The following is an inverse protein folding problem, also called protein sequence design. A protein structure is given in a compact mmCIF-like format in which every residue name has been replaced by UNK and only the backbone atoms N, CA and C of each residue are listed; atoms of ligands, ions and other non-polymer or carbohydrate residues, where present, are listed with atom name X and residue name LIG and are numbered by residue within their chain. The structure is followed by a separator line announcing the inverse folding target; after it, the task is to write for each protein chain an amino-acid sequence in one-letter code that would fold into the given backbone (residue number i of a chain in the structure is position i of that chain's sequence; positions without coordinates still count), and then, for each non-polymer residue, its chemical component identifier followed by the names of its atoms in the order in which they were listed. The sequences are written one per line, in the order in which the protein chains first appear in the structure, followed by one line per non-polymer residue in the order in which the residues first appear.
data_IF_393249368949
#
_entry.id   IF_393249368949
#
_cell.length_a   1.000
_cell.length_b   1.000
_cell.length_c   1.000
_cell.angle_alpha   90.00
_cell.angle_beta   90.00
_cell.angle_gamma   90.00
#
_symmetry.space_group_name_H-M   'P 1'
#
loop_
_entity.id
_entity.type
_entity.pdbx_description
1 polymer ?
#
# COMPACT_ATOMS: atom_id res chain seq x y z
N UNK A 1 58.89 14.02 16.73
CA UNK A 1 58.76 13.09 15.93
C UNK A 1 58.93 12.90 14.39
N UNK A 2 59.59 11.91 13.97
CA UNK A 2 60.75 11.99 13.07
C UNK A 2 59.81 12.11 11.87
N UNK A 3 60.36 12.83 10.30
CA UNK A 3 59.40 12.79 9.17
C UNK A 3 59.33 11.59 8.90
N UNK A 4 60.32 10.91 8.86
CA UNK A 4 60.12 9.27 8.39
C UNK A 4 59.10 7.98 8.72
N UNK A 5 58.93 8.56 9.76
CA UNK A 5 57.61 7.76 10.98
C UNK A 5 56.27 7.99 10.48
N UNK A 6 56.24 9.76 10.10
CA UNK A 6 54.94 10.27 9.96
C UNK A 6 54.48 9.91 8.18
N UNK A 7 55.80 9.83 7.28
CA UNK A 7 55.86 9.41 6.09
C UNK A 7 54.95 7.66 5.84
N UNK A 8 55.45 6.88 6.62
CA UNK A 8 55.31 5.66 7.08
C UNK A 8 54.21 5.25 7.21
N UNK A 9 53.64 6.33 8.22
CA UNK A 9 51.97 6.13 9.32
C UNK A 9 51.15 6.35 7.48
N UNK A 10 51.85 7.65 7.21
CA UNK A 10 50.42 8.20 5.79
C UNK A 10 50.45 7.75 4.85
N UNK A 11 51.25 6.67 4.40
CA UNK A 11 51.34 5.39 3.32
C UNK A 11 50.74 4.70 3.91
N UNK A 12 50.92 3.95 4.93
CA UNK A 12 49.44 2.63 5.20
C UNK A 12 48.22 3.59 5.40
N UNK A 13 48.06 4.68 5.81
CA UNK A 13 46.33 5.31 5.72
C UNK A 13 46.01 5.05 4.35
N UNK A 14 47.22 5.76 3.17
CA UNK A 14 46.90 5.99 2.25
C UNK A 14 46.45 4.50 1.53
N UNK A 15 46.77 3.19 1.62
CA UNK A 15 46.48 2.12 1.24
C UNK A 15 45.85 1.37 1.47
N UNK A 16 45.38 1.63 3.12
CA UNK A 16 43.91 1.67 3.50
C UNK A 16 42.63 1.65 2.81
N UNK A 17 42.80 3.00 3.15
CA UNK A 17 41.60 4.09 1.80
C UNK A 17 41.41 3.76 0.41
N UNK A 18 42.68 3.04 -0.10
CA UNK A 18 42.43 2.96 -1.54
C UNK A 18 41.72 1.54 -1.26
N UNK A 19 42.28 0.57 -0.82
CA UNK A 19 41.62 -1.12 -0.41
C UNK A 19 40.07 -0.88 0.19
N UNK A 20 40.25 -0.42 0.82
CA UNK A 20 38.74 -0.11 1.51
C UNK A 20 37.67 0.57 0.55
N UNK A 21 37.82 1.64 -0.35
CA UNK A 21 37.30 1.71 -1.02
C UNK A 21 37.00 0.74 -2.56
N UNK A 22 37.99 0.40 -2.70
CA UNK A 22 37.94 -1.46 -3.97
C UNK A 22 37.18 -1.94 -2.96
N UNK A 23 37.41 -2.27 -1.93
CA UNK A 23 36.39 -3.69 -1.32
C UNK A 23 34.71 -2.92 -1.01
N UNK A 24 34.62 -1.87 -0.93
CA UNK A 24 33.04 -0.82 -0.75
C UNK A 24 32.81 -0.95 -2.04
N UNK A 25 33.32 -0.32 -3.06
CA UNK A 25 33.22 -0.24 -4.98
C UNK A 25 32.46 -1.62 -5.14
N UNK A 26 33.36 -2.96 -4.76
CA UNK A 26 32.65 -4.23 -4.96
C UNK A 26 31.72 -4.45 -4.00
N UNK A 27 31.91 -4.56 -3.24
CA UNK A 27 30.62 -4.64 -2.58
C UNK A 27 29.26 -4.03 -2.81
N UNK A 28 29.25 -2.70 -3.40
CA UNK A 28 28.11 -2.29 -3.99
C UNK A 28 27.37 -2.68 -5.09
N UNK A 29 28.57 -3.26 -5.81
CA UNK A 29 28.43 -4.14 -6.96
C UNK A 29 27.59 -5.56 -6.95
N UNK A 30 28.34 -5.91 -5.69
CA UNK A 30 27.35 -7.27 -5.21
C UNK A 30 26.29 -7.28 -4.50
N UNK A 31 25.88 -6.03 -4.61
CA UNK A 31 23.87 -5.31 -3.44
C UNK A 31 23.18 -5.85 -4.79
N UNK A 32 22.64 -7.32 -5.03
CA UNK A 32 21.37 -7.46 -5.87
C UNK A 32 20.34 -6.41 -5.92
N UNK A 33 20.10 -6.07 -7.36
CA UNK A 33 19.37 -4.87 -7.60
C UNK A 33 18.07 -5.65 -6.80
N UNK A 34 16.87 -4.60 -6.78
CA UNK A 34 16.04 -4.39 -5.41
C UNK A 34 15.22 -5.51 -6.25
N UNK A 35 14.78 -6.66 -5.89
CA UNK A 35 13.99 -7.59 -6.82
C UNK A 35 12.20 -6.85 -7.38
N UNK A 36 12.74 -6.35 -9.05
CA UNK A 36 12.15 -5.85 -9.32
C UNK A 36 10.76 -6.61 -9.23
N UNK A 37 10.08 -6.09 -8.48
CA UNK A 37 8.71 -7.07 -8.46
C UNK A 37 8.01 -7.59 -9.91
N UNK A 38 8.41 -8.85 -9.38
CA UNK A 38 8.41 -9.79 -10.37
C UNK A 38 7.25 -9.30 -11.36
N UNK A 39 7.65 -9.36 -12.95
CA UNK A 39 6.45 -8.32 -13.82
C UNK A 39 5.72 -9.65 -13.45
N UNK A 40 4.30 -8.67 -12.88
CA UNK A 40 3.65 -9.06 -13.92
C UNK A 40 3.02 -9.39 -14.82
N UNK A 41 3.22 -10.32 -15.09
CA UNK A 41 2.75 -10.41 -17.22
C UNK A 41 1.22 -10.00 -17.10
N UNK A 42 1.32 -9.07 -17.43
CA UNK A 42 0.27 -8.26 -17.16
C UNK A 42 -0.84 -9.23 -18.27
N UNK A 43 -1.87 -10.32 -17.14
CA UNK A 43 -3.22 -10.50 -17.20
C UNK A 43 -4.13 -9.34 -16.96
N UNK A 44 -3.98 -8.53 -18.09
CA UNK A 44 -5.01 -7.10 -17.88
C UNK A 44 -6.00 -8.16 -17.84
N UNK A 45 -6.70 -8.77 -16.68
CA UNK A 45 -8.22 -8.77 -16.44
C UNK A 45 -8.79 -7.71 -16.82
N UNK A 46 -9.70 -7.62 -18.28
CA UNK A 46 -10.17 -6.50 -18.38
C UNK A 46 -11.16 -6.02 -17.27
N UNK A 47 -11.53 -5.22 -16.94
CA UNK A 47 -12.22 -4.51 -15.47
C UNK A 47 -13.99 -5.28 -15.70
N UNK A 48 -14.25 -5.08 -17.17
CA UNK A 48 -15.35 -5.90 -17.39
C UNK A 48 -15.71 -7.38 -17.42
N UNK A 49 -14.75 -8.34 -17.23
CA UNK A 49 -14.07 -9.72 -16.47
C UNK A 49 -14.46 -10.01 -14.96
N UNK A 50 -14.46 -8.90 -14.15
CA UNK A 50 -14.78 -8.69 -13.06
C UNK A 50 -16.26 -9.35 -12.83
N UNK A 51 -15.93 -10.65 -12.02
CA UNK A 51 -17.09 -11.91 -12.19
C UNK A 51 -17.23 -12.28 -10.85
N UNK A 52 -18.20 -11.32 -9.75
CA UNK A 52 -18.21 -11.19 -8.61
C UNK A 52 -17.87 -12.88 -8.05
N UNK A 53 -17.43 -13.07 -7.24
CA UNK A 53 -17.07 -14.26 -6.36
C UNK A 53 -18.10 -14.94 -5.56
N UNK A 54 -18.96 -14.14 -5.16
CA UNK A 54 -19.91 -14.22 -4.01
C UNK A 54 -21.10 -13.97 -4.31
N UNK A 55 -21.22 -13.51 -5.56
CA UNK A 55 -22.98 -13.41 -6.35
C UNK A 55 -23.06 -11.69 -6.31
N UNK A 56 -22.46 -11.15 -5.53
CA UNK A 56 -22.68 -9.67 -5.30
C UNK A 56 -21.96 -8.81 -6.38
N UNK A 57 -22.19 -7.73 -7.04
CA UNK A 57 -22.03 -6.96 -7.92
C UNK A 57 -20.95 -5.33 -6.76
N UNK A 58 -19.99 -6.29 -6.77
CA UNK A 58 -18.98 -4.93 -5.90
C UNK A 58 -18.73 -4.00 -6.29
N UNK A 59 -18.53 -4.00 -7.85
CA UNK A 59 -18.31 -2.85 -8.34
C UNK A 59 -19.42 -1.91 -8.69
N UNK A 60 -20.68 -2.31 -9.06
CA UNK A 60 -21.98 -0.88 -8.66
C UNK A 60 -21.76 -0.69 -6.98
N UNK A 61 -21.80 -2.00 -6.35
CA UNK A 61 -21.80 -1.29 -4.52
C UNK A 61 -20.65 0.31 -4.64
N UNK A 62 -19.56 -0.13 -5.02
CA UNK A 62 -18.51 0.62 -4.56
C UNK A 62 -18.74 2.01 -5.52
N UNK A 63 -19.42 1.93 -6.70
CA UNK A 63 -19.73 3.02 -7.71
C UNK A 63 -20.91 3.61 -6.89
N UNK A 64 -21.99 3.22 -6.30
CA UNK A 64 -22.62 3.95 -5.51
C UNK A 64 -22.72 4.41 -3.85
N UNK A 65 -21.80 3.46 -3.19
CA UNK A 65 -21.59 4.17 -2.01
C UNK A 65 -19.85 4.81 -1.85
N UNK A 66 -19.53 4.14 -2.14
CA UNK A 66 -18.14 4.41 -1.89
C UNK A 66 -17.06 5.41 -2.80
N UNK A 67 -17.26 5.42 -4.32
CA UNK A 67 -16.57 6.31 -5.22
C UNK A 67 -16.41 7.73 -4.98
N UNK A 68 -17.33 8.54 -4.46
CA UNK A 68 -17.46 9.78 -4.53
C UNK A 68 -16.34 10.12 -3.15
N UNK A 69 -15.85 9.51 -2.85
CA UNK A 69 -14.84 9.75 -1.08
C UNK A 69 -13.58 8.40 -1.30
N UNK A 70 -13.47 7.60 -2.10
CA UNK A 70 -12.80 6.48 -2.19
C UNK A 70 -12.28 6.43 -3.76
N UNK A 71 -11.11 6.12 -4.06
CA UNK A 71 -10.50 5.88 -5.52
C UNK A 71 -10.16 4.26 -4.91
N UNK A 72 -9.40 3.63 -5.82
CA UNK A 72 -8.46 2.19 -6.20
C UNK A 72 -7.39 2.52 -5.65
N UNK A 73 -6.68 3.85 -6.44
CA UNK A 73 -5.03 4.43 -6.80
C UNK A 73 -4.96 5.32 -5.79
N UNK A 74 -5.40 6.34 -5.84
CA UNK A 74 -5.01 8.03 -4.95
C UNK A 74 -6.17 7.93 -4.00
N UNK A 75 -5.65 9.07 -3.11
CA UNK A 75 -6.23 9.59 -1.53
C UNK A 75 -6.99 10.38 -2.64
N UNK A 76 -8.19 10.44 -1.95
CA UNK A 76 -9.70 11.88 -2.06
C UNK A 76 -10.03 12.12 -1.03
N UNK A 77 -11.40 12.32 -0.64
CA UNK A 77 -11.67 12.60 0.58
C UNK A 77 -11.18 11.24 1.89
N UNK A 78 -11.14 10.52 1.16
CA UNK A 78 -10.79 9.25 1.95
C UNK A 78 -9.17 8.74 1.36
N UNK A 79 -9.03 7.46 2.08
CA UNK A 79 -7.70 7.09 1.45
C UNK A 79 -7.87 5.63 0.31
N UNK A 80 -6.68 5.83 -0.45
CA UNK A 80 -6.81 4.53 -1.69
C UNK A 80 -7.16 3.16 -0.84
N UNK A 81 -7.83 3.00 -1.99
CA UNK A 81 -8.28 1.53 -1.05
C UNK A 81 -7.63 -0.05 -1.68
N UNK A 82 -6.56 0.43 -2.64
CA UNK A 82 -5.49 -0.52 -3.22
C UNK A 82 -4.81 -1.26 -1.95
N UNK A 83 -4.88 -1.93 -2.02
CA UNK A 83 -3.93 -2.77 -1.07
C UNK A 83 -4.66 -3.29 0.32
N UNK A 84 -6.04 -2.90 0.26
CA UNK A 84 -6.65 -2.89 1.88
C UNK A 84 -6.51 -3.92 2.46
N UNK A 85 -6.53 -5.29 1.73
CA UNK A 85 -6.59 -6.41 2.87
C UNK A 85 -5.31 -6.76 3.18
N UNK A 86 -4.17 -6.54 2.76
CA UNK A 86 -2.78 -6.40 3.35
C UNK A 86 -2.75 -5.61 4.25
N UNK A 87 -2.96 -4.09 4.32
CA UNK A 87 -3.14 -3.28 5.20
C UNK A 87 -4.20 -3.38 6.67
N UNK A 88 -5.37 -4.30 6.21
CA UNK A 88 -6.47 -4.76 7.68
C UNK A 88 -6.84 -6.01 7.21
N UNK A 89 -5.73 -7.34 7.66
CA UNK A 89 -6.31 -8.22 7.42
C UNK A 89 -7.30 -8.91 8.14
N UNK A 90 -7.56 -8.23 9.26
CA UNK A 90 -8.95 -8.61 9.95
C UNK A 90 -10.07 -7.95 9.18
N UNK A 91 -11.04 -9.17 8.53
CA UNK A 91 -12.08 -8.85 8.16
C UNK A 91 -13.43 -8.36 8.69
N UNK A 92 -13.22 -8.57 9.81
CA UNK A 92 -14.41 -8.65 10.52
C UNK A 92 -14.62 -7.09 11.23
N UNK A 93 -13.11 -6.89 10.98
CA UNK A 93 -12.59 -5.34 11.76
C UNK A 93 -13.11 -3.96 10.55
N UNK A 94 -12.90 -4.75 9.44
CA UNK A 94 -13.17 -3.97 7.70
C UNK A 94 -14.74 -4.18 7.68
N UNK A 95 -15.17 -4.96 8.24
CA UNK A 95 -17.36 -5.21 8.62
C UNK A 95 -17.72 -4.09 9.35
N UNK A 96 -17.13 -4.17 10.69
CA UNK A 96 -17.57 -3.54 11.64
C UNK A 96 -17.17 -1.51 11.41
N UNK A 97 -16.22 -1.44 10.44
CA UNK A 97 -15.80 0.05 10.06
C UNK A 97 -16.31 0.62 9.16
N UNK A 98 -17.03 -0.40 8.23
CA UNK A 98 -17.98 0.05 7.04
C UNK A 98 -19.72 0.15 7.44
N UNK A 99 -19.86 -0.86 8.49
CA UNK A 99 -20.92 -0.81 8.85
C UNK A 99 -21.16 0.50 10.11
N UNK A 100 -20.01 0.40 11.13
CA UNK A 100 -20.40 1.55 12.03
C UNK A 100 -19.18 2.04 12.49
N UNK A 101 -18.50 2.99 11.68
CA UNK A 101 -17.12 3.76 12.16
C UNK A 101 -17.31 4.64 13.24
N UNK A 102 -18.35 4.63 13.06
CA UNK A 102 -18.36 5.93 15.08
C UNK A 102 -18.14 4.68 16.23
N UNK A 103 -18.38 3.97 15.92
CA UNK A 103 -18.26 2.63 17.28
C UNK A 103 -16.91 2.61 17.23
N UNK A 104 -16.20 1.78 15.89
CA UNK A 104 -14.76 1.57 15.85
C UNK A 104 -14.20 2.70 16.64
N UNK A 105 -14.40 4.06 15.97
CA UNK A 105 -13.68 5.12 16.62
C UNK A 105 -13.43 5.15 18.06
N UNK A 106 -15.25 5.21 18.62
CA UNK A 106 -15.42 5.31 20.07
C UNK A 106 -14.70 4.51 21.15
N UNK A 107 -14.30 2.93 20.21
CA UNK A 107 -13.18 1.97 21.06
C UNK A 107 -11.82 2.13 20.94
N UNK A 108 -11.59 3.41 20.48
CA UNK A 108 -10.23 3.52 20.09
C UNK A 108 -9.23 2.63 19.81
N UNK A 109 -9.94 2.33 18.79
CA UNK A 109 -9.13 1.95 17.63
C UNK A 109 -7.84 2.80 17.16
N UNK A 110 -6.90 2.53 17.38
CA UNK A 110 -5.36 3.53 16.66
C UNK A 110 -5.30 3.64 15.43
N UNK A 111 -6.00 2.96 14.45
CA UNK A 111 -5.53 2.55 13.25
C UNK A 111 -6.42 3.38 12.57
N UNK A 112 -7.92 3.35 12.97
CA UNK A 112 -9.18 3.72 12.34
C UNK A 112 -9.01 5.61 13.25
N UNK A 113 -8.17 5.87 14.69
CA UNK A 113 -8.02 7.21 15.14
C UNK A 113 -7.00 8.05 14.49
N UNK A 114 -6.35 7.42 13.83
CA UNK A 114 -5.11 7.95 13.41
C UNK A 114 -5.30 8.15 11.67
N UNK A 115 -5.87 7.39 10.88
CA UNK A 115 -6.26 7.59 9.91
C UNK A 115 -7.46 8.95 9.41
N UNK A 116 -8.51 8.77 10.55
CA UNK A 116 -9.21 10.14 10.53
C UNK A 116 -8.34 11.22 10.86
N UNK A 117 -7.16 11.31 11.47
CA UNK A 117 -6.54 12.45 11.31
C UNK A 117 -5.40 13.13 10.39
N UNK A 118 -5.03 11.92 9.92
CA UNK A 118 -5.05 12.05 8.69
C UNK A 118 -5.38 12.58 7.46
N UNK A 119 -6.83 12.58 7.55
CA UNK A 119 -7.60 12.77 6.43
C UNK A 119 -8.79 14.09 7.28
N UNK A 120 -8.08 14.85 7.55
CA UNK A 120 -8.89 16.00 8.29
C UNK A 120 -9.74 16.14 9.30
N UNK A 121 -10.19 14.73 10.07
CA UNK A 121 -11.27 14.69 11.13
C UNK A 121 -12.66 14.49 9.86
N UNK A 122 -12.11 14.19 8.78
CA UNK A 122 -13.29 13.70 8.10
C UNK A 122 -13.88 12.47 8.31
N UNK A 123 -15.43 12.24 8.85
CA UNK A 123 -16.07 10.66 9.06
C UNK A 123 -16.65 10.29 8.31
N UNK A 124 -15.84 8.91 7.80
CA UNK A 124 -16.51 8.39 7.06
C UNK A 124 -18.22 7.61 7.34
N UNK A 125 -19.38 7.64 6.16
CA UNK A 125 -20.64 7.54 6.63
C UNK A 125 -20.52 6.15 6.94
N UNK A 126 -21.42 5.81 7.79
CA UNK A 126 -22.30 4.60 8.34
C UNK A 126 -22.85 3.90 7.09
N UNK A 127 -22.83 2.48 7.01
CA UNK A 127 -23.02 1.64 5.70
C UNK A 127 -23.71 0.41 6.87
N UNK A 128 -24.84 0.35 7.37
CA UNK A 128 -25.79 -0.71 8.08
C UNK A 128 -26.45 -1.85 7.49
N UNK A 129 -27.08 -1.08 6.09
CA UNK A 129 -27.56 -2.03 5.54
C UNK A 129 -26.58 -2.84 4.46
N UNK A 130 -25.54 -3.22 4.33
CA UNK A 130 -24.31 -3.72 3.63
C UNK A 130 -24.51 -5.04 4.70
N UNK A 131 -24.16 -5.94 3.88
CA UNK A 131 -23.82 -7.45 4.54
C UNK A 131 -22.61 -7.70 4.30
N UNK A 132 -22.21 -8.15 4.72
CA UNK A 132 -20.49 -8.57 4.78
C UNK A 132 -20.03 -9.20 3.90
N UNK A 133 -21.07 -10.45 2.60
CA UNK A 133 -21.20 -10.21 1.32
C UNK A 133 -20.65 -9.61 0.55
N UNK A 134 -21.83 -8.31 0.80
CA UNK A 134 -21.55 -7.36 -0.06
C UNK A 134 -20.50 -6.27 0.19
N UNK A 135 -19.75 -6.13 1.07
CA UNK A 135 -18.67 -5.46 1.39
C UNK A 135 -17.50 -6.48 1.22
N UNK A 136 -17.48 -7.94 1.11
CA UNK A 136 -16.36 -8.54 0.63
C UNK A 136 -16.12 -8.63 -1.06
N UNK A 137 -17.34 -8.32 -1.83
CA UNK A 137 -17.66 -7.91 -3.09
C UNK A 137 -16.88 -6.58 -3.12
N UNK A 138 -17.13 -5.77 -2.97
CA UNK A 138 -16.68 -4.12 -2.98
C UNK A 138 -14.79 -4.67 -2.52
N UNK A 139 -14.20 -5.10 -1.43
CA UNK A 139 -12.98 -5.51 -1.35
C UNK A 139 -12.27 -6.57 -2.30
N UNK A 140 -13.20 -7.28 -2.86
CA UNK A 140 -12.65 -8.08 -4.46
C UNK A 140 -12.67 -7.24 -5.41
N UNK A 141 -13.05 -6.24 -5.73
CA UNK A 141 -13.68 -5.64 -6.90
C UNK A 141 -12.42 -4.75 -6.40
N UNK A 142 -12.21 -3.89 -5.43
CA UNK A 142 -10.77 -3.29 -5.48
C UNK A 142 -9.26 -3.93 -5.28
N UNK A 143 -9.46 -4.93 -4.99
CA UNK A 143 -8.12 -5.79 -5.20
C UNK A 143 -7.87 -6.24 -6.47
N UNK A 144 -9.03 -6.38 -7.75
CA UNK A 144 -9.08 -6.68 -9.15
C UNK A 144 -8.32 -5.76 -9.58
N UNK A 145 -8.96 -4.62 -9.40
CA UNK A 145 -8.82 -3.35 -9.91
C UNK A 145 -7.15 -2.98 -9.86
N UNK A 146 -7.11 -2.98 -8.76
CA UNK A 146 -6.01 -2.58 -8.08
C UNK A 146 -5.00 -3.40 -9.02
N UNK A 147 -4.87 -4.93 -8.92
CA UNK A 147 -4.49 -5.66 -9.47
C UNK A 147 -3.88 -5.42 -11.09
N UNK A 148 -4.96 -5.14 -11.89
CA UNK A 148 -4.92 -5.18 -13.22
C UNK A 148 -4.27 -3.76 -13.13
N UNK A 149 -4.14 -3.02 -12.42
CA UNK A 149 -3.35 -1.74 -13.03
C UNK A 149 -4.64 -0.27 -12.89
N UNK A 150 -3.88 0.73 -12.94
CA UNK A 150 -4.52 2.00 -13.31
C UNK A 150 -5.32 2.16 -14.89
N UNK A 151 -6.13 1.67 -15.15
CA UNK A 151 -6.71 1.83 -16.08
C UNK A 151 -6.63 3.35 -16.87
N UNK A 152 -5.85 3.71 -17.73
CA UNK A 152 -5.90 4.86 -18.27
C UNK A 152 -7.16 5.67 -18.19
N UNK A 153 -8.19 4.99 -18.92
CA UNK A 153 -9.36 5.90 -18.78
C UNK A 153 -9.98 5.58 -17.57
N UNK A 154 -9.91 7.02 -16.50
CA UNK A 154 -11.18 7.00 -15.67
C UNK A 154 -10.71 8.80 -15.89
N UNK A 155 -11.56 9.73 -16.00
CA UNK A 155 -12.11 10.77 -15.80
C UNK A 155 -12.22 10.89 -14.07
#
# INVERSE_FOLDING_TARGET
MNKEVNYVLQGFFLTLVVVGAIAFSNLLLSIPPPEEPATVESHFIPIDSYKPGNGHDGKAIFQNNCASCHSAFKDLTGPALSGISQRLPDRKLLYQWVQNPAAVLKSGNVYFNTLKKRFNDVQMTAFPDLSNAEIDAVIDYITVTYKAGMPASLP
#
